data_IF_046454522025
#
_entry.id   IF_046454522025
#
_cell.length_a   1.000
_cell.length_b   1.000
_cell.length_c   1.000
_cell.angle_alpha   90.00
_cell.angle_beta   90.00
_cell.angle_gamma   90.00
#
_symmetry.space_group_name_H-M   'P 1'
#
loop_
_entity.id
_entity.type
_entity.pdbx_description
1 polymer ?
#
# COMPACT_ATOMS: atom_id res chain seq x y z
N UNK A 1 9.75 -5.46 -3.90
CA UNK A 1 10.14 -5.86 -2.40
C UNK A 1 8.70 -5.87 -1.78
N UNK A 2 7.46 -6.69 -2.72
CA UNK A 2 6.26 -7.70 -2.45
C UNK A 2 6.44 -9.53 -2.32
N UNK A 3 7.82 -9.39 -3.41
CA UNK A 3 7.58 -10.44 -3.70
C UNK A 3 9.03 -11.46 -2.39
N UNK A 4 9.21 -10.16 -1.35
CA UNK A 4 9.91 -11.21 0.05
C UNK A 4 9.25 -11.57 0.57
N UNK A 5 8.01 -11.73 0.68
CA UNK A 5 7.12 -11.80 1.25
C UNK A 5 5.96 -13.35 0.99
N UNK A 6 6.02 -12.94 -0.96
CA UNK A 6 5.35 -14.66 -1.42
C UNK A 6 6.27 -15.34 -1.64
N UNK A 7 7.21 -15.65 -1.23
CA UNK A 7 7.73 -17.17 -0.88
C UNK A 7 7.24 -17.62 0.61
N UNK A 8 6.85 -17.43 1.41
CA UNK A 8 6.59 -17.30 2.89
C UNK A 8 4.90 -17.93 2.29
N UNK A 9 4.43 -17.12 1.80
CA UNK A 9 2.70 -17.53 1.17
C UNK A 9 2.65 -18.72 0.46
N UNK A 10 3.76 -18.71 -0.21
CA UNK A 10 3.78 -20.18 -1.30
C UNK A 10 3.78 -20.96 -0.49
N UNK A 11 5.09 -21.22 0.51
CA UNK A 11 5.60 -22.18 1.49
C UNK A 11 4.45 -22.73 2.35
N UNK A 12 3.27 -21.88 3.08
CA UNK A 12 2.63 -21.75 3.71
C UNK A 12 1.29 -22.41 3.23
N UNK A 13 1.39 -22.07 1.46
CA UNK A 13 -0.04 -22.71 0.88
C UNK A 13 0.10 -24.12 0.50
N UNK A 14 1.39 -24.44 0.15
CA UNK A 14 2.44 -25.61 0.00
C UNK A 14 2.12 -26.61 1.06
N UNK A 15 2.09 -26.20 2.21
CA UNK A 15 1.92 -26.62 3.49
C UNK A 15 0.59 -27.40 3.59
N UNK A 16 -0.35 -26.32 3.51
CA UNK A 16 -1.41 -26.34 3.54
C UNK A 16 -1.70 -27.78 2.39
N UNK A 17 -1.81 -27.44 0.82
CA UNK A 17 -2.06 -28.54 0.37
C UNK A 17 -1.57 -29.94 0.62
N UNK A 18 -0.14 -29.68 0.91
CA UNK A 18 0.26 -31.52 1.75
C UNK A 18 -0.96 -32.06 2.74
N UNK A 19 -1.45 -31.09 4.09
CA UNK A 19 -2.35 -31.62 4.83
C UNK A 19 -3.62 -31.65 4.51
N UNK A 20 -3.84 -31.48 3.35
CA UNK A 20 -5.39 -32.01 2.64
C UNK A 20 -4.83 -32.90 2.42
N UNK A 21 -3.58 -32.97 1.05
CA UNK A 21 -3.62 -34.15 0.63
C UNK A 21 -3.62 -35.45 1.27
N UNK A 22 -2.39 -35.22 2.19
CA UNK A 22 -2.62 -36.63 3.44
C UNK A 22 -3.96 -37.09 3.58
N UNK A 23 -4.84 -35.68 4.29
CA UNK A 23 -6.29 -36.65 4.82
C UNK A 23 -6.93 -36.99 3.82
N UNK A 24 -7.28 -36.54 2.61
CA UNK A 24 -7.74 -37.11 1.22
C UNK A 24 -7.32 -38.47 1.03
N UNK A 25 -5.61 -38.70 0.94
CA UNK A 25 -5.65 -39.71 1.14
C UNK A 25 -6.20 -41.16 1.92
N UNK A 26 -5.73 -40.36 3.47
CA UNK A 26 -6.79 -41.21 4.44
C UNK A 26 -7.62 -41.79 4.58
N UNK A 27 -8.48 -40.65 3.88
CA UNK A 27 -10.47 -40.98 3.91
C UNK A 27 -10.15 -41.93 2.87
N UNK A 28 -9.96 -41.95 1.48
CA UNK A 28 -9.98 -43.17 0.28
C UNK A 28 -9.39 -44.58 0.78
N UNK A 29 -8.26 -44.49 1.49
CA UNK A 29 -8.10 -45.79 2.16
C UNK A 29 -8.52 -46.29 3.47
N UNK A 30 -9.64 -45.39 3.99
CA UNK A 30 -10.52 -45.77 4.97
C UNK A 30 -11.76 -46.27 4.26
N UNK A 31 -12.12 -45.89 3.54
CA UNK A 31 -13.21 -46.21 2.51
C UNK A 31 -12.80 -47.36 1.79
N UNK A 32 -11.98 -47.94 2.02
CA UNK A 32 -12.22 -49.42 1.34
C UNK A 32 -11.84 -49.61 -0.53
N UNK A 33 -11.89 -48.21 -0.90
CA UNK A 33 -12.08 -48.11 -2.68
C UNK A 33 -10.60 -48.60 -2.71
N UNK A 34 -10.88 -49.65 -3.91
CA UNK A 34 -9.55 -50.29 -5.11
C UNK A 34 -9.53 -49.19 -5.91
N UNK A 35 -8.72 -47.81 -5.61
CA UNK A 35 -8.55 -46.96 -6.52
C UNK A 35 -7.41 -47.24 -7.58
N UNK A 36 -7.85 -46.89 -8.58
CA UNK A 36 -6.68 -47.28 -9.84
C UNK A 36 -6.02 -45.70 -9.61
N UNK A 37 -5.04 -45.35 -10.06
CA UNK A 37 -3.96 -44.84 -10.23
C UNK A 37 -4.45 -43.41 -10.79
N UNK A 38 -5.73 -43.45 -11.56
CA UNK A 38 -5.91 -41.98 -12.23
C UNK A 38 -6.71 -41.63 -11.26
N UNK A 39 -7.78 -42.18 -10.67
CA UNK A 39 -8.55 -41.43 -9.48
C UNK A 39 -7.38 -40.89 -8.43
N UNK A 40 -6.52 -41.45 -7.88
CA UNK A 40 -5.66 -40.23 -7.12
C UNK A 40 -5.10 -39.61 -7.55
N UNK A 41 -4.16 -39.78 -8.93
CA UNK A 41 -4.17 -37.97 -9.94
C UNK A 41 -5.20 -37.24 -10.01
N UNK A 42 -6.77 -37.25 -10.36
CA UNK A 42 -7.63 -36.60 -10.32
C UNK A 42 -7.77 -35.94 -9.00
N UNK A 43 -7.99 -36.55 -8.20
CA UNK A 43 -7.76 -35.87 -6.49
C UNK A 43 -6.91 -34.60 -6.26
N UNK A 44 -5.61 -35.46 -6.70
CA UNK A 44 -4.22 -34.94 -6.38
C UNK A 44 -4.12 -33.17 -7.27
N UNK A 45 -4.35 -33.39 -8.42
CA UNK A 45 -4.84 -31.87 -9.14
C UNK A 45 -5.85 -31.28 -8.92
N UNK A 46 -6.94 -31.68 -8.31
CA UNK A 46 -8.13 -31.07 -8.03
C UNK A 46 -7.79 -30.13 -6.39
N UNK A 47 -7.43 -31.68 -5.37
CA UNK A 47 -6.93 -30.60 -3.85
C UNK A 47 -5.78 -29.44 -4.27
N UNK A 48 -4.66 -29.52 -5.39
CA UNK A 48 -4.07 -28.48 -5.79
C UNK A 48 -4.71 -27.39 -6.29
N UNK A 49 -5.31 -27.72 -7.16
CA UNK A 49 -6.00 -26.58 -7.64
C UNK A 49 -6.76 -25.51 -6.99
N UNK A 50 -7.38 -26.35 -5.76
CA UNK A 50 -8.07 -25.76 -5.04
C UNK A 50 -7.22 -24.29 -3.94
N UNK A 51 -5.83 -25.05 -3.74
CA UNK A 51 -5.24 -24.04 -2.84
C UNK A 51 -4.90 -23.02 -3.90
N UNK A 52 -4.44 -23.08 -4.79
CA UNK A 52 -4.02 -21.37 -5.94
C UNK A 52 -5.76 -21.23 -6.56
N UNK A 53 -6.42 -20.76 -5.73
CA UNK A 53 -7.69 -20.84 -5.76
C UNK A 53 -7.31 -19.64 -6.44
N UNK A 54 -8.40 -19.47 -8.10
CA UNK A 54 -8.00 -17.78 -8.52
C UNK A 54 -8.72 -16.44 -8.17
N UNK A 55 -9.48 -16.71 -6.99
CA UNK A 55 -10.57 -15.84 -6.74
C UNK A 55 -9.28 -15.39 -5.32
N UNK A 56 -8.28 -15.88 -4.97
CA UNK A 56 -7.08 -14.71 -4.10
C UNK A 56 -6.52 -13.87 -5.09
N UNK A 57 -6.20 -13.76 -6.07
CA UNK A 57 -5.81 -12.75 -6.86
C UNK A 57 -6.39 -11.54 -7.78
N UNK A 58 -7.99 -12.07 -7.43
CA UNK A 58 -8.91 -11.12 -7.83
C UNK A 58 -9.19 -10.55 -6.19
N UNK A 59 -9.60 -10.82 -5.11
CA UNK A 59 -9.24 -9.96 -3.71
C UNK A 59 -8.66 -9.14 -4.01
N UNK A 60 -7.21 -9.23 -4.06
CA UNK A 60 -6.33 -8.54 -4.12
C UNK A 60 -6.78 -7.16 -4.87
N UNK A 61 -6.83 -7.53 -6.14
CA UNK A 61 -7.25 -6.27 -6.96
C UNK A 61 -8.37 -5.79 -6.54
N UNK A 62 -9.69 -6.54 -6.19
CA UNK A 62 -10.66 -5.80 -5.99
C UNK A 62 -10.45 -4.62 -4.41
N UNK A 63 -9.68 -5.07 -3.78
CA UNK A 63 -9.12 -3.55 -2.15
C UNK A 63 -8.28 -3.04 -2.85
N UNK A 64 -7.62 -3.22 -4.06
CA UNK A 64 -6.99 -2.11 -4.53
C UNK A 64 -7.87 -1.07 -5.42
N UNK A 65 -8.57 -1.75 -6.08
CA UNK A 65 -9.46 -1.07 -6.68
C UNK A 65 -10.31 0.04 -5.80
N UNK A 66 -10.99 -0.60 -5.14
CA UNK A 66 -11.66 -0.18 -4.02
C UNK A 66 -11.16 1.48 -3.52
N UNK A 67 -10.12 0.94 -2.96
CA UNK A 67 -8.90 1.95 -2.35
C UNK A 67 -8.85 3.04 -3.26
N UNK A 68 -8.64 2.55 -4.35
CA UNK A 68 -8.57 3.59 -5.58
C UNK A 68 -9.51 4.86 -5.47
N UNK A 69 -10.98 4.06 -5.81
CA UNK A 69 -12.15 4.74 -5.70
C UNK A 69 -12.27 5.39 -4.68
N UNK A 70 -11.77 5.14 -3.56
CA UNK A 70 -12.11 6.16 -2.04
C UNK A 70 -10.99 7.18 -2.01
N UNK A 71 -9.58 6.70 -2.52
CA UNK A 71 -8.76 8.14 -3.07
C UNK A 71 -9.60 9.58 -3.94
N UNK A 72 -10.66 8.74 -5.08
CA UNK A 72 -10.70 9.46 -5.81
C UNK A 72 -12.10 10.30 -5.74
N UNK A 73 -12.75 9.96 -4.52
CA UNK A 73 -13.86 10.78 -3.98
C UNK A 73 -12.93 11.87 -3.06
N UNK A 74 -11.83 12.19 -3.03
CA UNK A 74 -11.11 13.01 -2.30
C UNK A 74 -10.33 13.72 -3.51
N UNK A 75 -10.35 13.58 -4.56
CA UNK A 75 -9.77 14.31 -5.18
C UNK A 75 -8.15 13.87 -6.01
N UNK A 76 -7.97 12.68 -5.52
CA UNK A 76 -6.53 12.31 -5.68
C UNK A 76 -6.50 11.02 -6.58
N UNK A 77 -6.38 11.14 -7.51
CA UNK A 77 -6.45 10.46 -8.69
C UNK A 77 -5.21 9.66 -8.79
N UNK A 78 -5.64 8.25 -8.86
CA UNK A 78 -4.51 7.24 -9.13
C UNK A 78 -4.02 6.08 -10.07
N UNK A 79 -3.07 6.51 -10.89
CA UNK A 79 -2.81 5.79 -12.02
C UNK A 79 -2.74 4.36 -11.86
N UNK A 80 -1.73 4.04 -10.82
CA UNK A 80 -1.75 2.71 -10.56
C UNK A 80 -2.47 2.69 -9.25
N UNK A 81 -3.45 1.60 -9.25
CA UNK A 81 -3.69 1.32 -7.61
C UNK A 81 -2.51 -0.13 -7.20
N UNK A 82 -2.05 -0.44 -7.86
CA UNK A 82 -1.00 -1.43 -7.05
C UNK A 82 0.23 -1.13 -6.71
N UNK A 83 0.30 0.56 -6.58
CA UNK A 83 1.50 1.21 -5.59
C UNK A 83 0.34 1.29 -4.12
N UNK A 84 -1.29 2.27 -4.39
CA UNK A 84 -1.31 2.06 -3.33
C UNK A 84 -0.93 1.05 -2.09
N UNK A 85 -0.81 0.01 -2.38
CA UNK A 85 -0.56 -0.91 -1.23
C UNK A 85 0.54 -0.81 -0.84
N UNK A 86 1.77 0.13 -1.52
CA UNK A 86 2.89 0.66 -1.34
C UNK A 86 2.95 1.16 -0.24
N UNK A 87 2.15 2.61 -0.18
CA UNK A 87 2.07 3.45 0.35
C UNK A 87 2.53 3.39 2.05
N UNK A 88 1.50 2.45 2.68
CA UNK A 88 1.75 1.59 4.28
C UNK A 88 3.15 0.86 4.38
N UNK A 89 3.83 1.30 3.65
CA UNK A 89 5.30 0.37 3.72
C UNK A 89 6.20 1.45 3.72
N UNK A 90 6.34 2.94 3.07
CA UNK A 90 7.13 3.94 2.83
C UNK A 90 7.76 4.36 4.43
N UNK A 91 9.37 4.75 4.30
CA UNK A 91 9.74 4.92 5.85
C UNK A 91 9.95 6.35 5.43
N UNK A 92 10.40 6.87 3.96
CA UNK A 92 10.77 8.22 3.88
C UNK A 92 10.01 9.07 2.54
N UNK A 93 10.10 10.25 3.02
CA UNK A 93 8.93 10.98 1.89
C UNK A 93 10.49 12.25 1.84
N UNK A 94 10.50 11.90 0.41
CA UNK A 94 11.30 13.38 -0.26
C UNK A 94 10.41 14.45 -0.48
N UNK A 95 10.41 15.40 -0.17
CA UNK A 95 9.22 16.87 -0.86
C UNK A 95 10.58 17.70 -1.87
N UNK A 96 9.74 17.74 -2.84
CA UNK A 96 10.56 18.93 -4.01
C UNK A 96 10.31 20.24 -3.10
N UNK A 97 11.07 21.09 -3.68
CA UNK A 97 11.00 22.50 -2.91
C UNK A 97 9.72 23.24 -3.68
N UNK A 98 10.15 23.60 -5.07
CA UNK A 98 9.74 24.35 -5.85
C UNK A 98 8.20 23.47 -7.02
N UNK A 99 7.05 24.36 -6.95
CA UNK A 99 5.67 23.51 -7.43
C UNK A 99 5.12 22.78 -6.29
N UNK A 100 6.14 22.40 -5.16
CA UNK A 100 4.76 21.80 -4.37
C UNK A 100 5.56 22.27 -2.51
N UNK A 101 6.36 22.68 -2.06
CA UNK A 101 6.41 23.07 -0.51
C UNK A 101 6.17 24.72 -1.21
N UNK A 102 6.65 25.50 -1.65
CA UNK A 102 6.40 26.70 -2.24
C UNK A 102 5.95 26.66 -3.85
N UNK A 103 5.41 27.75 -3.88
CA UNK A 103 3.81 28.13 -5.23
C UNK A 103 5.42 28.48 -6.64
N UNK A 104 5.19 28.24 -7.19
CA UNK A 104 5.83 28.82 -8.24
C UNK A 104 5.28 30.26 -8.69
N UNK A 105 6.61 31.02 -8.57
CA UNK A 105 6.74 32.10 -8.49
C UNK A 105 7.44 33.12 -7.22
N UNK A 106 7.53 34.37 -7.52
CA UNK A 106 7.57 35.65 -5.89
C UNK A 106 6.43 36.03 -5.92
N UNK A 107 6.09 36.07 -4.60
CA UNK A 107 5.42 37.36 -4.30
C UNK A 107 6.58 38.63 -3.57
N UNK A 108 5.65 39.46 -3.63
CA UNK A 108 5.98 40.48 -2.77
C UNK A 108 5.82 40.80 -1.73
N UNK A 109 6.33 40.27 -0.23
CA UNK A 109 5.97 40.36 0.83
C UNK A 109 6.10 41.82 1.50
N UNK A 110 6.74 42.70 1.00
CA UNK A 110 7.04 44.08 1.60
C UNK A 110 8.19 44.55 1.93
N UNK A 111 8.52 45.77 2.14
CA UNK A 111 9.66 46.22 1.97
C UNK A 111 10.33 46.90 3.75
N UNK A 112 11.29 46.51 4.29
CA UNK A 112 11.65 46.83 5.44
C UNK A 112 12.48 48.19 5.48
N UNK A 113 11.70 49.39 6.40
CA UNK A 113 12.59 50.96 6.34
C UNK A 113 13.79 50.62 7.00
N UNK A 114 14.96 51.01 6.36
CA UNK A 114 16.43 50.76 7.30
C UNK A 114 16.33 51.99 8.05
N UNK A 115 16.31 52.13 9.07
CA UNK A 115 16.51 53.27 10.36
C UNK A 115 18.03 53.45 10.61
N UNK A 116 18.62 54.14 9.87
CA UNK A 116 19.98 54.83 9.32
C UNK A 116 20.71 54.49 11.01
N UNK A 117 21.44 54.37 11.36
CA UNK A 117 22.39 54.44 12.72
C UNK A 117 21.96 55.74 13.38
N UNK A 118 21.27 55.77 14.42
CA UNK A 118 20.36 57.24 15.00
C UNK A 118 21.53 58.16 15.94
N UNK A 119 21.79 58.89 15.01
CA UNK A 119 22.77 60.19 15.12
C UNK A 119 21.85 60.52 16.85
N UNK A 120 22.86 60.40 17.83
CA UNK A 120 22.42 60.42 19.32
C UNK A 120 21.23 61.78 19.75
N UNK A 121 20.01 61.34 19.35
CA UNK A 121 19.06 61.98 20.13
C UNK A 121 17.72 62.47 19.11
N UNK A 122 17.23 61.62 19.04
CA UNK A 122 15.44 61.91 18.89
C UNK A 122 14.71 60.42 19.34
N UNK A 123 14.21 60.68 20.27
CA UNK A 123 13.30 59.45 20.90
C UNK A 123 12.15 60.35 20.70
N UNK A 124 10.85 59.21 20.11
CA UNK A 124 9.45 59.50 20.24
C UNK A 124 8.76 57.94 19.86
N UNK A 125 8.55 57.05 20.58
CA UNK A 125 6.84 57.18 21.35
C UNK A 125 5.99 56.96 20.67
N UNK A 126 5.37 56.29 20.44
CA UNK A 126 4.42 55.17 21.19
C UNK A 126 4.02 53.96 20.39
N UNK A 127 3.57 53.13 20.68
CA UNK A 127 2.55 52.28 22.04
C UNK A 127 0.97 52.18 20.79
N UNK A 128 0.35 51.28 20.85
CA UNK A 128 -1.03 51.18 20.84
C UNK A 128 -0.90 49.66 19.86
N UNK A 129 -1.41 48.35 20.57
CA UNK A 129 -2.36 47.60 20.03
C UNK A 129 -4.30 47.77 19.45
N UNK A 130 -3.98 47.08 19.05
CA UNK A 130 -5.71 47.16 17.97
C UNK A 130 -5.94 46.44 16.45
N UNK A 131 -6.45 45.22 16.42
CA UNK A 131 -6.95 44.48 16.52
C UNK A 131 -6.68 43.01 16.39
#
# INVERSE_FOLDING_TARGET
KYDEELPIVIALLALYAAVAFAIALQFQDRNGSDTDLVTEFVYGVFTVSQVVSPLLPVALIIGQLKASERLKAQGLYCVNPARIAISGKIRVFCFDKTGTLTKDGLEFLGVVPVVGPAGPGEAKEAGGTGE
#
